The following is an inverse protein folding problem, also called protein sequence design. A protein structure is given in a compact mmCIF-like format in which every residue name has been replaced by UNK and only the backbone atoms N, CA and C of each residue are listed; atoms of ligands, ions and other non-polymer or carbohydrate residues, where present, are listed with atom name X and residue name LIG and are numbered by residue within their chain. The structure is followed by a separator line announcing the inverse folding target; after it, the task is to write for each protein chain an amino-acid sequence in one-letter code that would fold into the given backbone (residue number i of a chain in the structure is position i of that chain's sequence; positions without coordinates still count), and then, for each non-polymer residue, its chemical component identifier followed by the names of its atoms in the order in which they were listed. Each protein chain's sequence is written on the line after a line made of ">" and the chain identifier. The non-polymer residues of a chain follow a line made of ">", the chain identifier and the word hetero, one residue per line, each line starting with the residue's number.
data_IF_245755723676
#
_entry.id   IF_245755723676
#
_cell.length_a   1.000
_cell.length_b   1.000
_cell.length_c   1.000
_cell.angle_alpha   90.00
_cell.angle_beta   90.00
_cell.angle_gamma   90.00
#
_symmetry.space_group_name_H-M   'P 1'
#
loop_
_entity.id
_entity.type
_entity.pdbx_description
1 polymer ?
#
# COMPACT_ATOMS: atom_id res chain seq x y z
N UNK A 1 -42.50 1.45 22.55
CA UNK A 1 -41.25 2.15 20.86
C UNK A 1 -41.84 3.50 21.31
N UNK A 2 -40.70 4.29 21.63
CA UNK A 2 -40.38 5.76 21.25
C UNK A 2 -40.04 6.42 20.10
N UNK A 3 -41.27 6.65 19.72
CA UNK A 3 -40.61 7.75 18.16
C UNK A 3 -39.92 8.76 18.10
N UNK A 4 -38.98 8.71 18.11
CA UNK A 4 -38.25 10.18 18.02
C UNK A 4 -38.68 11.20 16.89
N UNK A 5 -39.02 12.45 17.18
CA UNK A 5 -39.44 13.14 16.48
C UNK A 5 -38.40 13.91 16.35
N UNK A 6 -38.24 14.08 15.03
CA UNK A 6 -36.91 15.30 14.36
C UNK A 6 -37.79 16.32 14.39
N UNK A 7 -37.52 17.40 15.05
CA UNK A 7 -37.84 19.34 15.16
C UNK A 7 -37.06 19.79 13.78
N UNK A 8 -37.75 20.68 13.14
CA UNK A 8 -37.45 21.35 12.08
C UNK A 8 -36.08 22.23 12.12
N UNK A 9 -35.92 22.59 13.31
CA UNK A 9 -34.59 23.46 13.97
C UNK A 9 -33.49 21.96 14.09
N UNK A 10 -33.35 20.82 14.17
CA UNK A 10 -32.61 19.87 14.23
C UNK A 10 -32.27 19.51 12.35
N UNK A 11 -33.22 19.39 11.90
CA UNK A 11 -32.96 19.63 10.37
C UNK A 11 -32.35 20.28 9.72
N UNK A 12 -32.51 22.04 10.18
CA UNK A 12 -32.03 22.88 9.60
C UNK A 12 -29.99 22.91 10.08
N UNK A 13 -30.05 22.86 11.52
CA UNK A 13 -28.85 22.56 12.33
C UNK A 13 -27.55 21.46 11.52
N UNK A 14 -28.41 20.33 10.87
CA UNK A 14 -27.53 19.26 10.27
C UNK A 14 -27.42 19.59 8.87
N UNK A 15 -28.74 20.39 8.27
CA UNK A 15 -28.17 21.05 6.82
C UNK A 15 -26.85 21.95 6.55
N UNK A 16 -27.04 22.92 7.81
CA UNK A 16 -26.19 23.94 7.63
C UNK A 16 -24.52 23.55 8.02
N UNK A 17 -24.91 22.58 8.91
CA UNK A 17 -23.01 22.12 9.14
C UNK A 17 -23.12 21.10 7.75
N UNK A 18 -23.39 20.54 7.22
CA UNK A 18 -23.42 19.62 6.02
C UNK A 18 -22.60 20.74 5.06
N UNK A 19 -23.44 21.89 4.47
CA UNK A 19 -22.96 22.99 3.89
C UNK A 19 -21.26 23.63 3.99
N UNK A 20 -21.60 23.63 5.63
CA UNK A 20 -20.15 24.40 6.18
C UNK A 20 -18.88 23.46 5.79
N UNK A 21 -19.62 21.89 6.17
CA UNK A 21 -18.18 21.22 5.66
C UNK A 21 -17.59 20.96 4.18
N UNK A 22 -18.77 20.66 3.20
CA UNK A 22 -18.99 20.91 1.79
C UNK A 22 -17.98 21.83 1.47
N UNK A 23 -18.22 23.49 2.12
CA UNK A 23 -17.64 24.39 1.71
C UNK A 23 -15.46 24.78 2.13
N UNK A 24 -15.91 23.89 3.22
CA UNK A 24 -14.36 23.45 3.76
C UNK A 24 -13.62 22.62 2.99
N UNK A 25 -14.05 21.54 2.32
CA UNK A 25 -13.54 20.93 1.59
C UNK A 25 -13.19 20.93 -0.06
N UNK A 26 -14.18 21.99 -0.83
CA UNK A 26 -13.94 23.25 -1.36
C UNK A 26 -12.39 23.78 -1.82
N UNK A 27 -12.72 24.55 -0.95
CA UNK A 27 -11.62 25.77 -0.53
C UNK A 27 -10.50 25.05 -0.11
N UNK A 28 -10.14 23.72 0.68
CA UNK A 28 -8.57 23.05 0.34
C UNK A 28 -8.34 22.55 -0.85
N UNK A 29 -9.13 22.03 -1.66
CA UNK A 29 -8.84 21.34 -3.46
C UNK A 29 -8.59 22.39 -4.37
N UNK A 30 -9.15 23.95 -3.57
CA UNK A 30 -9.31 24.66 -4.96
C UNK A 30 -7.26 25.48 -4.68
N UNK A 31 -7.21 25.33 -3.25
CA UNK A 31 -5.75 25.56 -2.89
C UNK A 31 -4.50 24.92 -2.77
N UNK A 32 -4.78 23.61 -3.11
CA UNK A 32 -3.90 22.49 -3.35
C UNK A 32 -3.88 22.71 -4.92
N UNK A 33 -5.09 22.61 -5.93
CA UNK A 33 -4.92 23.06 -7.15
C UNK A 33 -4.08 24.49 -7.79
N UNK A 34 -4.25 25.23 -6.94
CA UNK A 34 -3.65 26.69 -6.93
C UNK A 34 -1.85 27.00 -6.63
N UNK A 35 -1.52 25.54 -5.55
CA UNK A 35 -0.47 25.54 -5.38
C UNK A 35 0.53 24.67 -6.13
N UNK A 36 0.13 23.83 -6.75
CA UNK A 36 0.45 22.69 -8.18
C UNK A 36 0.86 23.49 -9.25
N UNK A 37 -0.13 24.59 -9.51
CA UNK A 37 0.14 25.41 -10.43
C UNK A 37 1.15 26.28 -10.60
N UNK A 38 1.49 26.91 -9.65
CA UNK A 38 2.66 27.51 -9.06
C UNK A 38 4.34 27.08 -9.18
N UNK A 39 4.11 25.42 -8.82
CA UNK A 39 5.17 24.69 -8.54
C UNK A 39 5.50 24.43 -10.18
N UNK A 40 4.64 24.38 -11.32
CA UNK A 40 4.82 23.85 -12.23
C UNK A 40 5.18 24.95 -13.66
N UNK A 41 5.04 26.45 -12.88
CA UNK A 41 5.52 27.13 -13.59
C UNK A 41 7.46 27.60 -13.47
N UNK A 42 7.98 27.24 -12.31
CA UNK A 42 9.22 26.93 -11.57
C UNK A 42 10.10 26.33 -12.46
N UNK A 43 9.34 25.38 -12.61
CA UNK A 43 9.90 23.80 -13.28
C UNK A 43 10.18 24.04 -14.96
N UNK A 44 9.09 24.72 -15.45
CA UNK A 44 9.28 24.91 -16.92
C UNK A 44 10.31 25.86 -17.12
N UNK A 45 10.85 26.46 -16.15
CA UNK A 45 12.02 27.86 -16.87
C UNK A 45 13.34 26.88 -16.32
N UNK A 46 13.68 25.89 -15.56
CA UNK A 46 14.70 25.12 -15.34
C UNK A 46 15.31 24.15 -16.23
N UNK A 47 13.91 23.77 -17.08
CA UNK A 47 14.14 22.44 -18.11
C UNK A 47 14.72 22.69 -19.40
N UNK A 48 14.57 24.20 -19.82
CA UNK A 48 15.56 24.12 -21.24
C UNK A 48 16.99 23.84 -21.41
N UNK A 49 17.43 24.19 -20.15
CA UNK A 49 18.81 24.45 -20.32
C UNK A 49 19.63 22.35 -19.91
N UNK A 50 18.18 21.48 -19.74
CA UNK A 50 18.49 20.41 -19.77
C UNK A 50 18.85 19.37 -20.99
N UNK A 51 17.97 20.06 -22.22
CA UNK A 51 17.08 18.94 -23.46
C UNK A 51 18.31 18.48 -24.15
N UNK A 52 19.68 18.69 -23.96
CA UNK A 52 21.06 18.43 -24.87
C UNK A 52 21.59 17.17 -24.72
N UNK A 53 21.41 16.27 -23.29
CA UNK A 53 22.04 14.83 -23.25
C UNK A 53 20.83 13.82 -24.08
N UNK A 54 20.95 13.72 -25.27
CA UNK A 54 20.10 12.65 -25.32
C UNK A 54 20.96 11.45 -25.00
N UNK A 55 20.05 10.91 -24.26
CA UNK A 55 19.61 9.52 -23.27
C UNK A 55 19.23 8.42 -24.27
N UNK A 56 19.65 7.54 -25.22
CA UNK A 56 19.20 6.56 -25.74
C UNK A 56 17.50 6.18 -25.46
N UNK A 57 16.65 6.44 -25.97
CA UNK A 57 15.13 5.99 -25.48
C UNK A 57 15.37 4.82 -25.32
N UNK A 58 14.62 4.31 -24.44
CA UNK A 58 14.57 2.70 -24.04
C UNK A 58 13.06 2.33 -24.88
N UNK A 59 12.86 1.33 -25.33
CA UNK A 59 11.70 1.43 -26.28
C UNK A 59 10.57 1.45 -24.98
N UNK A 60 8.65 1.32 -25.49
CA UNK A 60 8.46 1.60 -24.24
C UNK A 60 7.50 0.23 -23.92
N UNK A 61 8.46 -0.38 -23.05
CA UNK A 61 7.24 -1.40 -22.18
C UNK A 61 5.96 -1.00 -21.82
N UNK A 62 5.12 -2.21 -22.90
CA UNK A 62 3.92 -2.32 -22.49
C UNK A 62 3.62 -2.32 -21.22
N UNK A 63 3.31 -1.04 -20.69
CA UNK A 63 2.58 -1.31 -19.31
C UNK A 63 1.24 -1.44 -19.13
N UNK A 64 0.56 -2.60 -18.95
CA UNK A 64 -0.39 -3.06 -18.44
C UNK A 64 -1.14 -2.34 -17.22
N UNK A 65 -1.96 -1.23 -18.06
CA UNK A 65 -2.24 -0.82 -17.05
C UNK A 65 -3.88 -1.56 -17.40
N UNK A 66 -4.33 -1.95 -15.85
CA UNK A 66 -4.99 -2.76 -15.81
C UNK A 66 -6.49 -1.62 -15.43
N UNK A 67 -7.67 -1.37 -15.96
CA UNK A 67 -8.43 -0.79 -15.60
C UNK A 67 -9.19 -0.63 -14.03
N UNK A 68 -8.49 -1.25 -13.15
CA UNK A 68 -8.81 -1.08 -11.65
C UNK A 68 -7.75 -0.29 -11.13
N UNK A 69 -6.76 0.21 -11.57
CA UNK A 69 -5.59 1.29 -10.91
C UNK A 69 -4.28 0.23 -10.28
N UNK A 70 -3.75 -1.20 -10.58
CA UNK A 70 -3.24 -1.52 -10.86
C UNK A 70 -2.10 -1.72 -12.04
N UNK A 71 -1.04 -1.43 -11.61
CA UNK A 71 -0.03 -1.20 -12.71
C UNK A 71 1.15 -2.94 -12.35
N UNK A 72 1.26 -3.26 -13.33
CA UNK A 72 2.86 -4.61 -13.10
C UNK A 72 3.88 -3.75 -13.39
N UNK A 73 5.15 -4.27 -12.77
CA UNK A 73 6.45 -3.45 -13.07
C UNK A 73 7.48 -5.09 -13.41
N UNK A 74 8.71 -4.92 -14.20
CA UNK A 74 9.51 -6.35 -14.57
C UNK A 74 10.67 -6.40 -13.13
N UNK A 75 10.28 -5.81 -12.46
CA UNK A 75 11.17 -5.88 -11.51
C UNK A 75 11.00 -5.05 -10.22
N UNK A 76 11.46 -5.56 -8.93
CA UNK A 76 11.40 -4.54 -7.66
C UNK A 76 11.72 -3.11 -7.73
N UNK A 77 13.10 -3.05 -8.29
CA UNK A 77 13.64 -1.84 -8.64
C UNK A 77 12.83 -0.85 -9.33
N UNK A 78 11.84 -1.10 -10.44
CA UNK A 78 11.28 -0.89 -11.62
C UNK A 78 9.78 -0.24 -10.24
N UNK A 79 9.48 -1.12 -9.78
CA UNK A 79 8.31 -0.45 -8.92
C UNK A 79 8.45 0.25 -7.99
N UNK A 80 9.87 -0.04 -7.10
CA UNK A 80 9.95 1.15 -5.84
C UNK A 80 10.80 2.54 -6.78
N UNK A 81 10.78 2.64 -8.15
CA UNK A 81 11.08 3.96 -8.68
C UNK A 81 9.61 4.05 -9.09
N UNK A 82 8.86 3.76 -9.45
CA UNK A 82 7.81 4.52 -9.41
C UNK A 82 6.75 4.48 -8.51
N UNK A 83 6.68 4.21 -7.37
CA UNK A 83 5.85 4.37 -6.06
C UNK A 83 7.32 5.57 -5.42
N UNK A 84 8.60 5.82 -5.23
CA UNK A 84 9.09 7.01 -4.87
C UNK A 84 9.66 6.59 -3.45
N UNK A 85 9.81 5.12 -3.10
CA UNK A 85 10.78 4.27 -1.85
C UNK A 85 11.01 3.05 -2.31
N UNK A 86 12.27 2.89 -1.58
CA UNK A 86 12.45 1.40 -1.75
C UNK A 86 11.96 0.42 -1.02
N UNK A 87 11.16 -0.57 -2.20
CA UNK A 87 10.13 -1.70 -1.57
C UNK A 87 11.47 -2.57 -1.18
N UNK A 88 11.02 -2.90 0.08
CA UNK A 88 11.46 -3.74 0.98
C UNK A 88 11.00 -5.38 0.20
N UNK A 89 11.35 -6.76 -0.06
CA UNK A 89 11.32 -7.60 0.03
C UNK A 89 11.90 -8.74 0.75
N UNK A 90 11.89 -9.89 1.15
CA UNK A 90 11.70 -10.83 1.94
C UNK A 90 13.33 -11.46 1.20
N UNK A 91 14.35 -12.23 1.95
CA UNK A 91 15.69 -12.97 1.42
C UNK A 91 15.45 -14.20 1.56
N UNK A 92 14.53 -14.34 2.25
CA UNK A 92 13.72 -16.60 2.22
C UNK A 92 12.38 -16.13 2.46
N UNK A 93 12.39 -17.00 1.94
CA UNK A 93 10.64 -17.92 1.20
C UNK A 93 10.56 -19.28 1.89
N UNK A 94 9.50 -19.47 2.34
CA UNK A 94 8.95 -20.95 2.88
C UNK A 94 8.94 -22.30 1.82
N UNK A 95 9.10 -21.79 0.31
CA UNK A 95 8.77 -22.54 -0.89
C UNK A 95 9.85 -21.83 -1.94
N UNK A 96 10.77 -22.16 -2.99
CA UNK A 96 10.85 -21.95 -4.54
C UNK A 96 9.59 -21.35 -5.02
N UNK A 97 9.89 -20.14 -5.47
CA UNK A 97 8.49 -19.27 -5.96
C UNK A 97 8.93 -19.55 -7.75
N UNK A 98 8.20 -20.53 -8.25
CA UNK A 98 8.46 -20.44 -10.00
C UNK A 98 7.71 -19.46 -10.96
N UNK A 99 6.72 -18.39 -10.24
CA UNK A 99 6.73 -16.75 -11.06
C UNK A 99 6.76 -15.70 -9.61
N UNK A 100 6.87 -14.75 -9.87
CA UNK A 100 6.61 -13.80 -9.19
C UNK A 100 6.42 -12.08 -10.14
N UNK A 101 5.20 -11.49 -9.37
CA UNK A 101 5.02 -10.30 -10.37
C UNK A 101 5.15 -9.20 -9.10
N UNK A 102 5.08 -8.28 -9.82
CA UNK A 102 5.15 -6.55 -8.57
C UNK A 102 4.36 -5.98 -9.04
N UNK A 103 3.31 -5.61 -8.36
CA UNK A 103 2.59 -4.84 -8.66
C UNK A 103 2.22 -3.22 -8.06
N UNK A 104 2.12 -2.45 -8.73
CA UNK A 104 1.42 -1.23 -7.87
C UNK A 104 0.15 -1.07 -7.87
N UNK A 105 -0.83 -0.89 -6.98
CA UNK A 105 -1.80 -0.30 -6.43
C UNK A 105 -2.23 0.83 -6.42
N UNK A 106 -2.75 1.23 -6.81
CA UNK A 106 -3.15 3.03 -7.15
C UNK A 106 -2.00 4.34 -7.04
N UNK A 107 -0.56 3.65 -6.80
CA UNK A 107 0.14 4.41 -7.11
C UNK A 107 0.89 4.43 -5.84
N UNK A 108 0.36 4.08 -4.53
CA UNK A 108 1.15 4.01 -3.13
C UNK A 108 1.47 2.88 -2.58
N UNK A 109 0.91 1.62 -2.83
CA UNK A 109 1.15 0.12 -2.40
C UNK A 109 1.87 -0.44 -3.39
N UNK A 110 3.02 -1.19 -2.66
CA UNK A 110 3.71 -1.75 -3.31
C UNK A 110 2.75 -3.46 -3.15
N UNK A 111 2.89 -4.07 -4.07
CA UNK A 111 2.40 -5.71 -4.00
C UNK A 111 3.13 -6.60 -4.98
N UNK A 112 4.08 -7.63 -4.50
CA UNK A 112 4.57 -8.68 -4.77
C UNK A 112 4.19 -10.24 -4.42
N UNK A 113 4.15 -10.63 -5.65
CA UNK A 113 2.88 -12.20 -5.02
C UNK A 113 4.32 -12.64 -5.84
N UNK A 114 4.41 -14.52 -4.38
CA UNK A 114 5.57 -14.85 -5.04
C UNK A 114 4.69 -16.65 -5.28
N UNK A 115 4.44 -17.03 -6.00
CA UNK A 115 3.68 -18.29 -6.85
C UNK A 115 4.58 -19.14 -6.98
N UNK A 116 4.55 -20.20 -5.91
CA UNK A 116 4.73 -22.10 -6.35
C UNK A 116 4.35 -22.76 -6.71
N UNK A 117 4.38 -24.46 -7.18
CA UNK A 117 3.28 -25.40 -7.68
C UNK A 117 1.41 -25.26 -6.64
N UNK A 118 2.04 -25.46 -5.47
CA UNK A 118 0.82 -25.28 -4.25
C UNK A 118 0.62 -24.01 -3.34
N UNK A 119 1.76 -23.24 -3.42
CA UNK A 119 1.88 -21.95 -2.48
C UNK A 119 1.67 -20.63 -3.11
N UNK A 120 1.34 -19.75 -2.47
CA UNK A 120 1.29 -18.12 -2.86
C UNK A 120 1.81 -17.49 -1.59
N UNK A 121 2.82 -16.75 -2.08
CA UNK A 121 3.24 -15.57 -0.73
C UNK A 121 2.97 -14.19 -0.94
N UNK A 122 2.17 -13.29 -1.18
CA UNK A 122 1.76 -11.66 -0.86
C UNK A 122 2.44 -11.20 -0.26
N UNK A 123 3.07 -10.32 -0.13
CA UNK A 123 3.63 -9.31 0.19
C UNK A 123 3.23 -7.73 0.13
N UNK A 124 3.09 -7.09 0.61
CA UNK A 124 2.69 -6.13 0.53
C UNK A 124 3.13 -4.35 1.59
N UNK A 125 3.81 -3.46 0.93
CA UNK A 125 4.20 -2.19 2.16
C UNK A 125 3.72 -1.28 1.16
N UNK A 126 3.03 -0.39 2.07
CA UNK A 126 3.14 1.34 1.68
C UNK A 126 3.67 2.14 2.70
N UNK A 127 3.57 3.46 2.43
CA UNK A 127 3.87 4.74 3.34
C UNK A 127 2.84 5.00 4.88
N UNK A 128 2.94 5.01 5.95
CA UNK A 128 2.39 4.99 6.88
C UNK A 128 2.38 3.79 8.16
N UNK A 129 1.56 3.57 8.70
CA UNK A 129 1.24 2.86 9.82
C UNK A 129 -0.34 2.16 9.94
N UNK A 130 -0.98 2.23 8.33
CA UNK A 130 -2.05 1.67 8.67
C UNK A 130 -2.05 0.28 7.85
N UNK A 131 -2.91 -1.03 8.38
CA UNK A 131 -2.73 -2.14 7.67
C UNK A 131 -3.07 -2.05 6.33
N UNK A 132 -1.59 -2.71 5.46
CA UNK A 132 -1.57 -2.78 4.13
C UNK A 132 -2.25 -3.87 3.73
N UNK A 133 -3.06 -5.56 4.25
CA UNK A 133 -2.86 -6.48 3.58
C UNK A 133 -4.16 -6.24 3.13
N UNK A 134 -5.12 -5.57 3.23
CA UNK A 134 -6.21 -5.48 2.80
C UNK A 134 -7.37 -6.93 2.88
N UNK A 135 -6.91 -7.23 4.01
CA UNK A 135 -7.72 -8.74 4.69
C UNK A 135 -8.39 -8.22 5.80
N UNK A 136 -9.90 -8.88 5.83
CA UNK A 136 -11.31 -8.02 6.48
C UNK A 136 -11.74 -9.53 6.94
N UNK A 137 -10.51 -10.52 7.03
CA UNK A 137 -10.88 -11.91 7.83
C UNK A 137 -10.83 -11.72 8.92
N UNK A 138 -12.02 -12.50 9.64
CA UNK A 138 -11.62 -12.54 11.61
C UNK A 138 -11.15 -13.98 11.67
N UNK A 139 -9.95 -13.94 12.43
CA UNK A 139 -9.07 -14.98 12.60
C UNK A 139 -9.26 -15.76 14.03
N UNK A 140 -9.44 -16.85 14.48
CA UNK A 140 -9.51 -17.50 15.83
C UNK A 140 -8.16 -17.17 16.62
N UNK A 141 -6.87 -16.81 16.20
CA UNK A 141 -5.99 -16.78 16.15
C UNK A 141 -5.19 -15.55 15.77
N UNK A 142 -5.43 -14.49 17.18
CA UNK A 142 -4.22 -13.11 16.56
C UNK A 142 -3.16 -13.07 17.99
N UNK A 143 -2.00 -13.25 17.40
CA UNK A 143 -0.63 -13.06 18.15
C UNK A 143 -0.07 -11.47 18.11
N UNK A 144 0.42 -10.92 18.75
CA UNK A 144 1.18 -9.99 19.10
C UNK A 144 2.76 -10.54 19.79
N UNK A 145 3.54 -10.37 18.75
CA UNK A 145 5.36 -10.77 19.02
C UNK A 145 6.35 -9.74 18.54
N UNK A 146 7.22 -9.21 19.46
CA UNK A 146 8.39 -8.66 19.49
C UNK A 146 8.84 -8.96 18.65
N UNK A 147 9.91 -8.49 17.65
CA UNK A 147 10.40 -8.23 16.45
C UNK A 147 11.88 -7.48 16.60
N UNK A 148 12.83 -7.60 16.90
CA UNK A 148 13.95 -6.83 16.75
C UNK A 148 13.41 -5.45 16.81
N UNK A 149 13.18 -4.19 16.15
CA UNK A 149 12.54 -3.16 16.47
C UNK A 149 11.52 -3.19 16.10
N UNK A 150 10.45 -3.88 15.39
CA UNK A 150 9.15 -4.12 15.14
C UNK A 150 8.12 -4.83 16.37
N UNK A 151 6.82 -4.74 16.18
CA UNK A 151 5.85 -5.62 16.94
C UNK A 151 5.00 -5.95 15.69
N UNK A 152 5.32 -7.18 15.54
CA UNK A 152 4.59 -7.99 14.69
C UNK A 152 3.21 -8.73 15.19
N UNK A 153 2.48 -8.48 14.32
CA UNK A 153 0.89 -9.03 14.83
C UNK A 153 0.56 -10.15 13.68
N UNK A 154 0.66 -11.49 14.51
CA UNK A 154 0.22 -13.08 13.42
C UNK A 154 -1.00 -12.89 13.28
N UNK A 155 -1.61 -13.49 12.69
CA UNK A 155 -3.15 -14.14 12.46
C UNK A 155 -3.27 -14.96 12.01
N UNK A 156 -3.82 -16.09 12.10
CA UNK A 156 -4.02 -17.73 11.73
C UNK A 156 -5.04 -18.46 12.60
N UNK A 157 -4.87 -19.70 11.88
CA UNK A 157 -5.76 -20.56 13.25
C UNK A 157 -4.74 -22.16 12.98
N UNK A 158 -5.05 -22.40 14.74
CA UNK A 158 -4.53 -24.25 14.87
C UNK A 158 -3.40 -23.85 14.35
N UNK A 159 -2.37 -23.01 15.27
CA UNK A 159 -1.42 -22.89 15.72
C UNK A 159 -0.57 -22.66 14.27
N UNK A 160 -1.31 -22.10 12.92
CA UNK A 160 -0.79 -21.84 11.97
C UNK A 160 -1.21 -20.27 11.23
N UNK A 161 -0.16 -19.67 10.87
CA UNK A 161 -0.07 -18.40 10.52
C UNK A 161 -0.49 -18.12 9.25
N UNK A 162 -1.50 -17.48 8.51
CA UNK A 162 -1.81 -16.96 7.28
C UNK A 162 -1.17 -15.55 7.13
N UNK A 163 -1.17 -14.91 7.87
CA UNK A 163 -1.06 -13.22 8.06
C UNK A 163 -0.30 -12.74 8.76
N UNK A 164 1.06 -12.23 8.63
CA UNK A 164 1.61 -11.44 9.07
C UNK A 164 1.65 -9.88 9.05
N UNK A 165 1.47 -8.61 9.93
CA UNK A 165 1.39 -7.38 9.35
C UNK A 165 2.15 -6.40 10.66
N UNK A 166 3.00 -5.50 9.70
CA UNK A 166 3.96 -4.62 11.00
C UNK A 166 3.76 -3.60 10.52
N UNK A 167 5.08 -2.50 11.46
CA UNK A 167 5.46 -1.52 10.99
C UNK A 167 6.76 -1.18 11.50
N UNK A 168 7.56 -0.42 10.43
CA UNK A 168 8.83 0.08 11.13
C UNK A 168 9.17 1.77 11.63
N UNK A 169 7.44 2.15 11.47
CA UNK A 169 7.29 3.87 11.83
C UNK A 169 7.29 4.45 10.88
N UNK A 170 7.84 4.30 9.43
CA UNK A 170 8.01 5.22 8.11
C UNK A 170 6.95 3.93 7.09
N UNK A 171 6.47 3.05 7.10
CA UNK A 171 6.34 1.87 6.28
C UNK A 171 5.60 0.95 7.07
N UNK A 172 4.05 0.30 6.25
CA UNK A 172 3.44 -0.45 6.64
C UNK A 172 3.89 -1.58 6.12
N UNK A 173 3.95 -2.77 6.61
CA UNK A 173 4.22 -3.88 5.72
C UNK A 173 2.92 -5.23 5.91
N UNK A 174 2.88 -6.39 5.17
CA UNK A 174 1.86 -7.20 5.61
C UNK A 174 2.67 -8.44 4.65
N UNK A 175 2.46 -9.47 5.12
CA UNK A 175 2.72 -10.69 4.20
C UNK A 175 1.56 -12.20 4.79
N UNK A 176 0.89 -11.98 3.68
CA UNK A 176 0.04 -13.25 3.73
C UNK A 176 0.56 -14.73 2.98
N UNK A 177 0.10 -15.55 3.16
CA UNK A 177 0.60 -16.79 2.62
C UNK A 177 -0.64 -18.00 2.55
N UNK A 178 -0.47 -18.42 1.74
CA UNK A 178 -1.33 -19.78 1.60
C UNK A 178 -1.04 -20.92 0.73
N UNK A 179 -0.47 -22.14 1.16
CA UNK A 179 -1.43 -22.66 2.79
C UNK A 179 -0.59 -21.99 3.75
N UNK A 180 -1.27 -21.90 5.37
CA UNK A 180 -0.80 -21.21 6.58
C UNK A 180 0.68 -22.04 6.75
N UNK A 181 1.72 -21.10 7.36
CA UNK A 181 2.64 -21.68 7.88
C UNK A 181 3.27 -21.60 9.20
N UNK A 182 4.01 -22.49 9.59
CA UNK A 182 4.20 -22.10 11.25
C UNK A 182 4.62 -20.66 11.55
N UNK A 183 4.37 -20.28 12.85
CA UNK A 183 4.79 -18.38 13.48
C UNK A 183 6.44 -18.79 13.33
N UNK A 184 7.49 -19.85 13.78
CA UNK A 184 8.65 -19.73 13.45
C UNK A 184 8.94 -19.63 11.82
N UNK A 185 8.36 -20.38 10.86
CA UNK A 185 8.58 -20.03 9.26
C UNK A 185 8.37 -18.40 8.97
N UNK A 186 7.14 -17.71 9.68
CA UNK A 186 6.74 -16.83 8.87
C UNK A 186 7.24 -15.48 10.19
N UNK A 187 8.02 -15.73 11.02
CA UNK A 187 8.78 -14.77 11.91
C UNK A 187 10.63 -14.95 10.90
N UNK A 188 10.82 -16.24 10.16
CA UNK A 188 12.12 -16.10 9.35
C UNK A 188 11.61 -15.30 8.30
N UNK A 189 10.88 -15.47 7.41
CA UNK A 189 10.84 -14.55 6.03
C UNK A 189 10.56 -13.07 6.66
N UNK A 190 9.32 -13.03 7.73
CA UNK A 190 9.43 -11.55 8.69
C UNK A 190 11.24 -11.16 8.48
N UNK A 191 11.85 -11.14 9.38
CA UNK A 191 13.38 -11.16 9.90
C UNK A 191 14.07 -10.93 8.47
N UNK A 192 14.12 -11.72 7.28
CA UNK A 192 15.05 -11.49 6.00
C UNK A 192 14.37 -10.63 5.06
N UNK A 193 13.06 -9.68 5.71
CA UNK A 193 13.29 -8.64 4.95
C UNK A 193 14.50 -7.08 4.32
N UNK A 194 14.89 -6.68 3.19
CA UNK A 194 15.73 -6.37 3.16
C UNK A 194 15.39 -4.64 2.14
#
# INVERSE_FOLDING_TARGET
>A
MNQIKVTPQMRRRVLDALAADQKRRRGRLLYRRVAALAACLAVAAGAWTFASRRLPAAPPEEMVSSAYGIIEYASVEELSRALGFTVKTPGELPFAPEEVSHDAWFGDLAEINYRGAEALLTTRMAAGSEDPSGDYNVYRQVETVPLADATVTLKGENDRVSLAVWTDGEYAFSVSVEPAISQEEMLRVIESFR
#
